data_IF_133540136365
#
_entry.id   IF_133540136365
#
_cell.length_a   1.000
_cell.length_b   1.000
_cell.length_c   1.000
_cell.angle_alpha   90.00
_cell.angle_beta   90.00
_cell.angle_gamma   90.00
#
_symmetry.space_group_name_H-M   'P 1'
#
loop_
_entity.id
_entity.type
_entity.pdbx_description
1 polymer ?
#
# COMPACT_ATOMS: atom_id res chain seq x y z
N UNK A 1 -8.56 -5.15 0.35
CA UNK A 1 -7.37 -3.61 0.73
C UNK A 1 -6.20 -3.93 -0.06
N UNK A 2 -5.73 -4.48 -0.40
CA UNK A 2 -4.54 -4.68 -1.82
C UNK A 2 -5.26 -4.31 -3.36
N UNK A 3 -6.55 -4.96 -3.25
CA UNK A 3 -7.34 -4.54 -4.82
C UNK A 3 -7.45 -3.03 -4.81
N UNK A 4 -7.72 -2.68 -3.94
CA UNK A 4 -7.90 -1.43 -4.12
C UNK A 4 -6.79 -0.18 -4.37
N UNK A 5 -5.83 -0.59 -4.48
CA UNK A 5 -4.48 -0.09 -4.99
C UNK A 5 -4.85 -0.28 -6.67
N UNK A 6 -3.88 0.80 -6.98
CA UNK A 6 -3.84 0.33 -8.64
C UNK A 6 -3.22 -0.40 -8.88
N UNK A 7 -2.75 -1.20 -10.19
CA UNK A 7 -2.86 -2.22 -10.54
C UNK A 7 -0.77 -2.43 -10.15
N UNK A 8 -0.84 -0.93 -10.82
CA UNK A 8 0.58 -0.60 -10.79
C UNK A 8 1.50 -0.70 -9.23
N UNK A 9 0.82 0.15 -8.74
CA UNK A 9 0.92 0.49 -7.08
C UNK A 9 1.15 -0.96 -6.52
N UNK A 10 -0.02 -1.98 -6.78
CA UNK A 10 0.01 -3.74 -5.98
C UNK A 10 1.49 -4.31 -6.71
N UNK A 11 1.60 -3.77 -8.09
CA UNK A 11 2.50 -4.91 -8.44
C UNK A 11 4.19 -4.56 -7.70
N UNK A 12 4.36 -3.05 -7.65
CA UNK A 12 5.50 -2.57 -6.93
C UNK A 12 5.41 -2.93 -5.82
N UNK A 13 4.33 -2.82 -4.65
CA UNK A 13 4.15 -3.57 -3.33
C UNK A 13 4.58 -4.84 -3.24
N UNK A 14 4.34 -5.93 -4.12
CA UNK A 14 4.25 -6.89 -4.41
C UNK A 14 5.99 -7.50 -4.66
N UNK A 15 6.32 -6.90 -5.40
CA UNK A 15 7.56 -6.85 -5.77
C UNK A 15 9.20 -6.67 -4.73
N UNK A 16 8.34 -5.49 -3.48
CA UNK A 16 9.13 -4.86 -2.82
C UNK A 16 8.72 -6.07 -1.48
N UNK A 17 7.47 -6.12 -1.09
CA UNK A 17 7.19 -7.09 0.10
C UNK A 17 7.40 -8.42 0.04
N UNK A 18 6.49 -9.01 -1.13
CA UNK A 18 6.66 -10.85 -1.37
C UNK A 18 8.23 -11.40 -1.58
N UNK A 19 8.46 -10.30 -2.76
CA UNK A 19 9.49 -10.91 -3.62
C UNK A 19 11.07 -10.06 -2.80
N UNK A 20 11.06 -9.56 -2.19
CA UNK A 20 12.19 -8.93 -1.13
C UNK A 20 12.93 -7.98 -2.37
N UNK A 21 12.70 -7.40 -2.99
CA UNK A 21 13.42 -6.68 -4.34
C UNK A 21 13.67 -5.42 -3.86
N UNK A 22 14.76 -4.66 -4.07
CA UNK A 22 15.25 -3.71 -4.01
C UNK A 22 14.82 -2.30 -4.47
N UNK A 23 14.59 -1.22 -4.36
CA UNK A 23 13.99 0.19 -5.19
C UNK A 23 14.56 0.03 -6.22
N UNK A 24 15.88 -0.55 -6.68
CA UNK A 24 16.61 -0.22 -7.64
C UNK A 24 16.18 -1.30 -9.05
N UNK A 25 16.40 -2.49 -8.24
CA UNK A 25 16.21 -3.41 -8.83
C UNK A 25 14.29 -3.57 -9.71
N UNK A 26 13.68 -3.24 -8.63
CA UNK A 26 12.15 -2.80 -9.40
C UNK A 26 12.32 -1.91 -10.26
N UNK A 27 12.95 -0.85 -9.54
CA UNK A 27 13.13 0.27 -10.97
C UNK A 27 13.48 -0.14 -12.29
N UNK A 28 14.66 -0.73 -12.83
CA UNK A 28 15.55 -1.82 -13.65
C UNK A 28 13.91 -2.74 -14.15
N UNK A 29 13.87 -3.66 -13.79
CA UNK A 29 12.58 -4.57 -14.18
C UNK A 29 11.60 -3.98 -14.67
N UNK A 30 11.33 -2.76 -13.99
CA UNK A 30 10.17 -1.99 -14.54
C UNK A 30 9.98 -0.64 -15.32
N UNK A 31 11.28 -0.21 -15.50
CA UNK A 31 11.86 0.79 -16.28
C UNK A 31 11.66 1.95 -16.28
N UNK A 32 11.21 1.96 -14.83
CA UNK A 32 10.98 3.42 -14.33
C UNK A 32 12.01 4.03 -13.55
N UNK A 33 11.65 5.05 -12.33
CA UNK A 33 12.90 5.46 -11.78
C UNK A 33 12.83 5.08 -10.52
N UNK A 34 13.85 4.79 -9.43
CA UNK A 34 14.01 4.44 -8.21
C UNK A 34 13.29 5.45 -7.42
N UNK A 35 12.76 6.64 -7.37
CA UNK A 35 12.18 7.57 -7.01
C UNK A 35 10.41 7.42 -7.54
N UNK A 36 10.40 6.98 -8.88
CA UNK A 36 8.88 6.51 -9.08
C UNK A 36 8.79 5.30 -8.71
N UNK A 37 9.39 3.82 -8.11
CA UNK A 37 8.91 3.16 -6.87
C UNK A 37 8.62 3.02 -6.11
N UNK A 38 9.41 4.43 -5.10
CA UNK A 38 9.43 5.02 -3.43
C UNK A 38 8.04 5.99 -3.63
N UNK A 39 7.77 6.52 -4.38
CA UNK A 39 6.97 7.14 -4.44
C UNK A 39 5.56 6.24 -4.54
N UNK A 40 5.81 5.23 -5.69
CA UNK A 40 4.32 4.30 -5.48
C UNK A 40 4.04 3.75 -3.77
N UNK A 41 5.11 3.17 -3.06
CA UNK A 41 5.44 2.68 -2.31
C UNK A 41 4.66 3.20 -0.77
N UNK A 42 5.30 4.76 -1.02
CA UNK A 42 4.87 5.86 0.10
C UNK A 42 3.20 5.90 -0.19
N UNK A 43 2.45 5.87 -1.57
CA UNK A 43 1.35 6.53 -1.96
C UNK A 43 0.32 4.94 -1.51
N UNK A 44 0.94 3.44 -1.84
CA UNK A 44 -0.19 2.23 -1.39
C UNK A 44 0.17 2.47 0.36
N UNK A 45 1.02 2.72 1.17
CA UNK A 45 1.31 2.62 2.70
C UNK A 45 0.46 3.47 3.07
N UNK A 46 0.17 4.96 2.42
CA UNK A 46 -0.70 6.11 2.92
C UNK A 46 -2.61 5.66 2.75
N UNK A 47 -2.67 5.10 1.81
CA UNK A 47 -3.77 4.50 1.09
C UNK A 47 -4.34 3.15 1.97
N UNK A 48 -3.03 2.07 2.33
CA UNK A 48 -3.15 0.85 3.20
C UNK A 48 -4.14 1.92 4.58
N UNK A 49 -2.85 2.56 5.17
CA UNK A 49 -2.96 3.31 6.63
C UNK A 49 -4.47 3.77 7.09
N UNK A 50 -4.93 4.90 5.61
CA UNK A 50 -6.22 5.22 6.15
C UNK A 50 -7.13 4.61 5.76
N UNK A 51 -7.22 3.36 5.35
CA UNK A 51 -8.48 2.49 5.45
C UNK A 51 -8.67 1.57 6.69
N UNK A 52 -6.92 1.40 7.18
CA UNK A 52 -7.23 0.61 8.71
C UNK A 52 -7.90 1.79 9.84
N UNK A 53 -7.35 3.09 9.72
CA UNK A 53 -7.90 3.51 10.68
C UNK A 53 -9.58 4.27 10.52
N UNK A 54 -10.00 4.46 9.54
CA UNK A 54 -11.24 4.41 9.28
C UNK A 54 -12.21 3.39 9.64
N UNK A 55 -11.25 1.84 9.62
CA UNK A 55 -12.17 0.56 10.02
C UNK A 55 -12.00 0.36 11.62
N UNK A 56 -11.04 1.08 12.07
CA UNK A 56 -11.10 1.17 13.65
C UNK A 56 -12.23 2.17 14.02
N UNK A 57 -12.30 2.99 14.03
CA UNK A 57 -13.54 4.22 13.92
C UNK A 57 -15.03 3.69 13.88
N UNK A 58 -14.83 2.44 12.64
CA UNK A 58 -16.15 1.82 12.97
C UNK A 58 -16.41 1.12 13.73
N UNK A 59 -15.44 0.16 14.21
CA UNK A 59 -15.77 -0.42 15.03
C UNK A 59 -15.57 -0.02 16.61
N UNK A 60 -15.37 1.15 16.62
CA UNK A 60 -15.08 1.75 17.90
C UNK A 60 -16.63 2.37 18.00
N UNK A 61 -17.01 2.68 16.83
CA UNK A 61 -18.58 3.53 17.05
C UNK A 61 -19.28 2.45 17.12
N UNK A 62 -19.33 0.84 16.35
CA UNK A 62 -20.36 0.01 16.74
C UNK A 62 -20.50 -0.29 18.33
N UNK A 63 -19.00 -1.02 19.03
CA UNK A 63 -19.18 -0.81 20.28
C UNK A 63 -19.56 0.06 20.86
N UNK A 64 -19.47 1.16 20.81
CA UNK A 64 -20.28 2.37 21.70
C UNK A 64 -21.72 2.85 21.44
N UNK A 65 -22.22 2.16 20.23
CA UNK A 65 -23.88 2.40 19.96
C UNK A 65 -24.77 0.93 20.02
N UNK A 66 -23.80 -0.17 20.42
CA UNK A 66 -24.59 -1.37 20.71
C UNK A 66 -23.98 -2.50 22.07
N UNK A 67 -22.94 -1.97 22.57
CA UNK A 67 -22.47 -1.84 24.27
C UNK A 67 -22.83 -1.36 25.00
#
# INVERSE_FOLDING_TARGET
MLDQLSPRQREIFYLSREKGLSHDAIAEKLNISANTVKNHLVSSLKFLRSNLDNSLLINILFVSLFF
#
